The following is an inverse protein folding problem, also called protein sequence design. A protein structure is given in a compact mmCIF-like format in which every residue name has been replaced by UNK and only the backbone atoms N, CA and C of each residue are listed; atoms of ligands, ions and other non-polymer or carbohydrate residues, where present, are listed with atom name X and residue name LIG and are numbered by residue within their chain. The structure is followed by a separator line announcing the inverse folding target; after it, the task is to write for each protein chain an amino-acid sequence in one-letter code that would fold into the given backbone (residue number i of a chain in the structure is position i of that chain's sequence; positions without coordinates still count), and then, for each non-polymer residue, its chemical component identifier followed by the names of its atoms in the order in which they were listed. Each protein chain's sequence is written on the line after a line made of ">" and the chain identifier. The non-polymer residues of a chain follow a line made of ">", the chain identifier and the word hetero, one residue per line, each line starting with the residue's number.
data_IF_628167791470
#
_entry.id   IF_628167791470
#
_cell.length_a   1.000
_cell.length_b   1.000
_cell.length_c   1.000
_cell.angle_alpha   90.00
_cell.angle_beta   90.00
_cell.angle_gamma   90.00
#
_symmetry.space_group_name_H-M   'P 1'
#
loop_
_entity.id
_entity.type
_entity.pdbx_description
1 polymer ?
#
# COMPACT_ATOMS: atom_id res chain seq x y z
N UNK A 1 -20.53 -32.95 22.35
CA UNK A 1 -19.93 -32.90 21.44
C UNK A 1 -19.10 -31.96 20.42
N UNK A 2 -17.64 -31.34 20.75
CA UNK A 2 -16.88 -30.80 20.55
C UNK A 2 -16.67 -30.60 19.25
N UNK A 3 -17.10 -29.59 18.20
CA UNK A 3 -17.02 -29.09 16.96
C UNK A 3 -15.59 -28.76 17.10
N UNK A 4 -14.85 -29.37 16.65
CA UNK A 4 -13.25 -28.69 16.44
C UNK A 4 -13.70 -28.03 14.87
N UNK A 5 -13.24 -26.72 15.47
CA UNK A 5 -13.39 -25.44 14.05
C UNK A 5 -11.54 -26.20 14.02
N UNK A 6 -11.56 -26.15 12.28
CA UNK A 6 -10.47 -26.36 11.14
C UNK A 6 -9.80 -25.68 12.24
N UNK A 7 -8.55 -25.75 12.39
CA UNK A 7 -7.17 -25.07 12.46
C UNK A 7 -6.71 -24.97 10.79
N UNK A 8 -7.07 -23.46 10.10
CA UNK A 8 -6.11 -22.79 8.99
C UNK A 8 -4.92 -23.13 8.57
N UNK A 9 -4.23 -24.55 8.66
CA UNK A 9 -2.47 -24.99 9.15
C UNK A 9 -2.15 -24.16 7.68
N UNK A 10 -2.34 -23.26 7.04
CA UNK A 10 -1.66 -22.64 6.07
C UNK A 10 -0.45 -21.78 6.59
N UNK A 11 0.65 -21.39 5.61
CA UNK A 11 1.71 -20.79 6.31
C UNK A 11 1.16 -19.40 6.09
N UNK A 12 1.40 -18.93 7.44
CA UNK A 12 1.08 -17.38 8.08
C UNK A 12 2.10 -16.40 6.84
N UNK A 13 0.76 -15.54 6.70
CA UNK A 13 1.41 -14.77 5.64
C UNK A 13 1.83 -13.58 6.26
N UNK A 14 3.37 -12.70 6.16
CA UNK A 14 3.87 -11.44 6.85
C UNK A 14 2.86 -10.97 6.35
N UNK A 15 2.81 -10.48 7.60
CA UNK A 15 1.34 -8.64 7.44
C UNK A 15 2.43 -7.75 6.84
N UNK A 16 1.81 -7.08 6.23
CA UNK A 16 2.11 -6.23 5.68
C UNK A 16 1.36 -4.94 5.16
N UNK A 17 1.96 -3.59 4.95
CA UNK A 17 0.77 -2.38 4.84
C UNK A 17 1.31 -1.24 3.75
N UNK A 18 0.39 -1.06 3.00
CA UNK A 18 1.02 -0.30 1.68
C UNK A 18 -0.05 1.20 1.62
N UNK A 19 0.67 1.83 1.05
CA UNK A 19 -0.29 3.11 0.97
C UNK A 19 -0.21 3.95 -0.30
N UNK A 20 -1.20 3.74 -0.81
CA UNK A 20 -1.61 4.75 -2.23
C UNK A 20 -1.95 6.29 -1.96
N UNK A 21 -0.67 7.11 -1.53
CA UNK A 21 -0.77 8.34 -1.43
C UNK A 21 -1.00 9.32 -2.97
N UNK A 22 -2.26 10.28 -2.80
CA UNK A 22 -2.77 11.03 -3.90
C UNK A 22 -1.89 12.28 -3.98
N UNK A 23 -1.67 12.82 -5.07
CA UNK A 23 -1.76 14.30 -5.31
C UNK A 23 -2.53 14.65 -5.80
N UNK A 24 -3.13 16.27 -6.08
CA UNK A 24 -3.17 16.77 -7.06
C UNK A 24 -2.21 17.14 -8.08
N UNK A 25 -2.74 16.59 -9.46
CA UNK A 25 -1.89 16.91 -10.99
C UNK A 25 -1.53 18.83 -10.37
N UNK A 26 -0.35 18.53 -11.01
CA UNK A 26 0.25 19.93 -11.35
C UNK A 26 -0.80 20.75 -12.60
N UNK A 27 -0.75 19.69 -13.59
CA UNK A 27 -1.45 20.22 -14.72
C UNK A 27 -2.69 20.40 -14.88
N UNK A 28 -3.29 20.18 -13.71
CA UNK A 28 -5.06 20.31 -13.17
C UNK A 28 -5.55 19.19 -14.55
N UNK A 29 -4.93 18.05 -14.70
CA UNK A 29 -5.33 16.20 -15.11
C UNK A 29 -5.96 15.43 -13.66
N UNK A 30 -5.96 14.31 -14.08
CA UNK A 30 -6.04 13.27 -13.04
C UNK A 30 -5.22 13.26 -12.13
N UNK A 31 -5.63 12.59 -10.74
CA UNK A 31 -4.94 13.06 -9.73
C UNK A 31 -3.51 11.82 -10.21
N UNK A 32 -2.29 12.01 -9.00
CA UNK A 32 -1.17 11.60 -8.97
C UNK A 32 -0.74 10.38 -7.80
N UNK A 33 -0.53 9.32 -7.87
CA UNK A 33 -0.04 8.41 -6.83
C UNK A 33 1.16 8.16 -7.23
N UNK A 34 1.63 8.74 -5.86
CA UNK A 34 3.31 8.04 -5.67
C UNK A 34 4.01 6.89 -5.84
N UNK A 35 4.31 6.52 -6.37
CA UNK A 35 5.02 5.24 -6.48
C UNK A 35 6.66 5.18 -6.78
N UNK A 36 7.40 3.51 -6.35
CA UNK A 36 8.56 3.68 -6.06
C UNK A 36 8.70 2.37 -6.67
N UNK A 37 9.92 2.69 -7.70
CA UNK A 37 10.73 1.50 -8.23
C UNK A 37 11.46 0.66 -7.22
N UNK A 38 11.17 -0.30 -6.96
CA UNK A 38 12.26 -1.67 -5.66
C UNK A 38 13.75 -1.63 -6.54
N UNK A 39 14.45 -1.39 -5.48
CA UNK A 39 16.16 -1.72 -6.06
C UNK A 39 15.76 -3.42 -6.20
N UNK A 40 16.72 -3.52 -7.57
CA UNK A 40 16.90 -4.70 -8.20
C UNK A 40 17.60 -5.74 -7.11
N UNK A 41 17.99 -6.07 -6.03
CA UNK A 41 18.38 -5.99 -5.30
C UNK A 41 17.46 -7.23 -4.19
N UNK A 42 16.07 -6.59 -4.17
CA UNK A 42 15.43 -6.79 -3.38
C UNK A 42 14.62 -8.49 -3.79
N UNK A 43 14.59 -9.12 -2.67
CA UNK A 43 14.46 -10.37 -2.97
C UNK A 43 12.67 -10.70 -3.30
N UNK A 44 11.89 -9.40 -3.45
CA UNK A 44 10.42 -9.25 -3.77
C UNK A 44 10.44 -8.20 -4.73
N UNK A 45 9.43 -8.42 -6.09
CA UNK A 45 9.35 -7.53 -6.61
C UNK A 45 9.92 -6.66 -6.87
N UNK A 46 12.06 -7.05 -7.14
CA UNK A 46 12.82 -5.69 -7.15
C UNK A 46 13.21 -5.82 -8.71
N UNK A 47 13.06 -4.76 -8.99
CA UNK A 47 12.84 -3.68 -10.42
C UNK A 47 11.46 -3.58 -10.76
N UNK A 48 10.70 -4.05 -9.95
CA UNK A 48 9.24 -3.06 -9.98
C UNK A 48 8.72 -1.99 -9.42
N UNK A 49 7.70 -1.57 -10.24
CA UNK A 49 6.55 -0.35 -10.00
C UNK A 49 6.18 -0.87 -8.51
N UNK A 50 6.23 -0.14 -7.87
CA UNK A 50 5.14 -0.63 -5.96
C UNK A 50 4.89 0.59 -5.72
N UNK A 51 3.62 0.70 -4.75
CA UNK A 51 3.42 2.14 -3.97
C UNK A 51 4.15 2.01 -2.80
N UNK A 52 4.65 2.93 -1.95
CA UNK A 52 5.28 2.18 -0.71
C UNK A 52 4.60 2.13 0.69
N UNK A 53 5.67 0.94 1.19
CA UNK A 53 5.08 -0.08 2.05
C UNK A 53 5.72 -1.38 2.35
N UNK A 54 5.46 -1.58 3.32
CA UNK A 54 6.29 -2.67 3.83
C UNK A 54 5.58 -3.21 5.34
N UNK A 55 6.41 -4.20 5.96
CA UNK A 55 5.69 -5.01 6.67
C UNK A 55 5.25 -4.47 7.89
N UNK A 56 4.71 -4.92 8.68
CA UNK A 56 4.13 -4.53 9.90
C UNK A 56 4.63 -5.16 10.85
N UNK A 57 5.75 -4.37 11.82
CA UNK A 57 6.44 -4.33 12.93
C UNK A 57 5.73 -4.74 13.70
N UNK A 58 6.49 -5.52 15.46
CA UNK A 58 5.87 -5.61 16.31
C UNK A 58 5.61 -4.71 16.76
N UNK A 59 6.66 -3.69 16.91
CA UNK A 59 6.43 -1.95 17.73
C UNK A 59 5.31 -1.70 16.88
N UNK A 60 5.19 -1.51 15.94
CA UNK A 60 3.39 -1.05 15.24
C UNK A 60 2.36 -1.89 15.89
N UNK A 61 2.52 -3.41 16.29
CA UNK A 61 1.65 -4.14 17.01
C UNK A 61 1.51 -3.56 18.84
N UNK A 62 2.61 -3.51 18.78
CA UNK A 62 2.49 -2.68 20.55
C UNK A 62 1.81 -1.63 20.61
N UNK A 63 2.26 -0.90 19.81
CA UNK A 63 1.26 0.73 19.94
C UNK A 63 0.00 0.61 19.76
N UNK A 64 -0.76 -0.32 18.49
CA UNK A 64 -1.90 -0.47 18.61
C UNK A 64 -2.51 -0.91 19.30
N UNK A 65 -2.10 -1.95 20.27
CA UNK A 65 -2.62 -2.27 21.52
C UNK A 65 -3.20 -0.90 22.70
N UNK A 66 -2.25 0.23 22.48
CA UNK A 66 -2.86 1.41 23.19
C UNK A 66 -3.67 2.45 22.40
N UNK A 67 -3.77 2.23 21.24
CA UNK A 67 -4.41 3.05 20.54
C UNK A 67 -5.73 3.07 19.78
N UNK A 68 -6.04 1.71 19.34
CA UNK A 68 -6.55 1.38 18.51
C UNK A 68 -7.74 1.39 19.02
N UNK A 69 -8.10 1.47 20.29
CA UNK A 69 -9.68 1.76 21.22
C UNK A 69 -10.39 3.41 20.79
N UNK A 70 -9.23 4.21 20.55
CA UNK A 70 -9.70 5.67 20.96
C UNK A 70 -9.77 5.82 18.92
N UNK A 71 -9.43 5.12 17.74
CA UNK A 71 -9.28 5.15 16.90
C UNK A 71 -10.91 4.24 16.16
N UNK A 72 -11.55 3.45 17.56
CA UNK A 72 -12.64 3.04 16.86
C UNK A 72 -11.62 1.43 16.30
N UNK A 73 -10.87 0.89 16.06
CA UNK A 73 -10.38 0.04 15.34
C UNK A 73 -9.78 -1.15 16.47
N UNK A 74 -10.03 -2.36 15.51
CA UNK A 74 -9.08 -3.46 15.97
C UNK A 74 -7.73 -3.26 16.27
N UNK A 75 -6.95 -3.75 17.10
CA UNK A 75 -5.59 -3.61 17.43
C UNK A 75 -4.79 -4.35 15.93
N UNK A 76 -5.32 -5.03 15.65
CA UNK A 76 -4.72 -5.33 14.51
C UNK A 76 -4.66 -4.54 12.87
N UNK A 77 -6.10 -4.21 12.56
CA UNK A 77 -6.51 -3.00 11.94
C UNK A 77 -5.59 -1.40 11.85
N UNK A 78 -5.46 -1.41 13.45
CA UNK A 78 -4.17 0.13 13.98
C UNK A 78 -3.30 -0.07 13.26
N UNK A 79 -2.54 -1.46 13.87
CA UNK A 79 -1.37 -2.15 13.35
C UNK A 79 -0.75 -2.00 11.89
N UNK A 80 -1.59 -2.21 10.86
CA UNK A 80 -1.58 -1.81 9.58
C UNK A 80 -1.60 -1.03 9.14
N UNK A 81 -2.47 0.00 9.63
CA UNK A 81 -2.28 1.48 9.86
C UNK A 81 -1.28 2.43 10.40
N UNK A 82 -0.64 2.10 11.05
CA UNK A 82 0.57 2.58 12.19
C UNK A 82 1.77 2.32 10.79
N UNK A 83 1.66 0.54 10.36
CA UNK A 83 3.18 0.55 9.84
C UNK A 83 2.98 1.34 8.41
N UNK A 84 1.73 1.42 7.52
CA UNK A 84 1.85 2.21 6.60
C UNK A 84 2.37 3.87 7.30
N UNK A 85 1.39 4.35 8.00
CA UNK A 85 2.46 5.71 8.34
C UNK A 85 3.79 5.57 8.39
N UNK A 86 4.11 4.85 9.30
CA UNK A 86 5.78 4.01 9.59
C UNK A 86 6.68 4.27 8.65
N UNK A 87 5.77 3.53 7.51
CA UNK A 87 6.83 3.10 5.83
C UNK A 87 6.86 4.57 5.17
N UNK A 88 5.54 5.49 5.12
CA UNK A 88 5.50 6.45 4.58
C UNK A 88 6.68 7.54 4.59
N UNK A 89 6.93 8.10 6.31
CA UNK A 89 7.96 8.64 6.44
C UNK A 89 9.01 8.37 6.01
N UNK A 90 9.28 6.95 6.60
CA UNK A 90 10.71 6.12 6.13
C UNK A 90 11.38 6.18 4.67
N UNK A 91 10.11 5.78 3.70
CA UNK A 91 10.08 5.79 2.11
C UNK A 91 10.30 6.82 1.39
N UNK A 92 9.41 7.99 2.01
CA UNK A 92 9.02 9.02 1.29
C UNK A 92 9.45 10.53 1.60
N UNK A 93 9.62 10.56 3.32
CA UNK A 93 9.32 11.68 4.02
C UNK A 93 8.64 12.63 3.91
N UNK A 94 7.70 11.92 3.79
CA UNK A 94 6.10 12.54 3.86
C UNK A 94 5.48 12.01 5.30
N UNK A 95 4.47 13.36 5.93
CA UNK A 95 4.27 12.83 6.78
C UNK A 95 2.68 13.05 7.31
N UNK A 96 2.23 11.65 6.78
CA UNK A 96 0.67 11.28 6.73
C UNK A 96 -0.10 10.67 7.54
N UNK A 97 -1.45 10.74 7.74
CA UNK A 97 -1.80 10.27 9.12
C UNK A 97 -1.11 10.37 10.55
N UNK A 98 -1.26 11.41 10.62
CA UNK A 98 -0.60 12.40 11.80
C UNK A 98 -1.28 13.67 11.73
N UNK A 99 -1.28 13.98 13.69
CA UNK A 99 -1.53 15.51 13.97
C UNK A 99 -0.72 16.05 14.33
N UNK A 100 -0.39 17.47 14.74
CA UNK A 100 0.34 17.97 14.88
C UNK A 100 0.75 19.30 14.18
N UNK A 101 2.45 19.92 14.41
CA UNK A 101 2.97 20.63 13.87
C UNK A 101 3.99 20.12 12.83
N UNK A 102 3.44 20.01 11.28
CA UNK A 102 3.79 19.28 10.59
C UNK A 102 4.57 20.18 9.63
N UNK A 103 5.95 20.13 8.83
CA UNK A 103 6.48 20.93 7.91
C UNK A 103 7.26 20.23 7.40
N UNK A 104 8.65 20.46 6.05
CA UNK A 104 9.63 19.57 5.49
C UNK A 104 10.63 19.63 6.51
N UNK A 105 11.14 20.37 7.38
CA UNK A 105 12.28 20.62 8.28
C UNK A 105 11.71 18.84 9.50
N UNK A 106 10.88 19.51 9.77
CA UNK A 106 10.35 18.18 11.14
C UNK A 106 10.22 16.67 10.92
N UNK A 107 9.63 16.91 9.34
CA UNK A 107 9.44 15.34 8.82
C UNK A 107 10.88 15.01 7.86
N UNK A 108 11.45 15.50 8.02
CA UNK A 108 13.07 15.27 7.46
C UNK A 108 13.50 15.02 8.63
N UNK A 109 13.64 15.17 9.81
CA UNK A 109 14.24 15.12 11.10
C UNK A 109 13.34 14.13 11.50
N UNK A 110 12.43 13.81 11.93
CA UNK A 110 11.25 12.65 12.35
C UNK A 110 11.59 11.55 11.39
N UNK A 111 12.00 11.67 9.79
CA UNK A 111 12.30 10.53 9.42
C UNK A 111 13.99 10.37 9.63
N UNK A 112 15.17 11.05 9.85
CA UNK A 112 16.23 10.87 10.41
C UNK A 112 16.00 9.78 11.60
N UNK A 113 15.00 10.75 13.02
CA UNK A 113 14.92 10.02 14.05
C UNK A 113 14.28 8.85 13.78
N UNK A 114 13.27 8.70 12.86
CA UNK A 114 13.02 7.14 12.52
C UNK A 114 14.08 6.29 12.08
N UNK A 115 14.80 6.49 11.26
CA UNK A 115 16.06 5.76 10.57
C UNK A 115 17.08 5.00 11.78
N UNK A 116 17.08 5.28 12.96
CA UNK A 116 18.12 5.75 13.92
C UNK A 116 17.30 4.72 14.88
N UNK A 117 15.95 4.75 14.89
CA UNK A 117 15.17 4.38 16.46
C UNK A 117 14.44 3.00 15.93
N UNK A 118 14.24 2.85 14.31
CA UNK A 118 13.51 1.30 14.13
C UNK A 118 11.94 1.57 14.67
N UNK A 119 11.55 2.62 15.43
CA UNK A 119 10.12 2.35 15.70
C UNK A 119 9.40 4.08 15.78
N UNK A 120 7.89 3.77 15.68
CA UNK A 120 7.37 5.09 15.11
C UNK A 120 7.18 5.83 16.60
N UNK A 121 6.51 5.37 17.65
CA UNK A 121 6.50 5.80 18.74
C UNK A 121 7.48 6.73 19.48
N UNK A 122 8.19 6.58 19.65
CA UNK A 122 9.43 7.36 20.03
C UNK A 122 9.62 8.67 19.14
N UNK A 123 8.98 8.53 17.77
CA UNK A 123 9.36 9.60 17.06
C UNK A 123 7.85 10.90 17.28
N UNK A 124 6.62 10.01 17.31
CA UNK A 124 5.41 10.49 17.99
C UNK A 124 5.51 11.61 18.95
N UNK A 125 6.74 10.84 20.32
CA UNK A 125 6.54 11.35 21.37
C UNK A 125 7.72 12.71 21.60
N UNK A 126 8.89 12.78 20.41
CA UNK A 126 10.10 13.64 20.20
C UNK A 126 8.89 14.63 19.67
N UNK A 127 8.43 14.71 18.59
CA UNK A 127 7.81 15.58 17.82
C UNK A 127 6.17 16.35 18.28
N UNK A 128 6.13 15.70 19.48
CA UNK A 128 4.52 15.88 19.46
C UNK A 128 3.58 15.87 18.70
N UNK A 129 3.81 14.50 17.99
CA UNK A 129 3.05 14.45 17.35
C UNK A 129 1.81 13.19 17.43
N UNK A 130 0.55 13.25 17.01
CA UNK A 130 -0.62 11.68 17.26
C UNK A 130 -0.69 11.35 16.31
N UNK A 131 -1.19 10.21 15.91
CA UNK A 131 -1.94 9.14 15.12
C UNK A 131 -3.34 10.09 14.41
N UNK A 132 -3.50 10.49 13.44
CA UNK A 132 -4.72 11.03 12.72
C UNK A 132 -4.78 9.74 11.74
N UNK A 133 -5.26 8.44 12.38
CA UNK A 133 -5.61 7.52 11.44
C UNK A 133 -6.96 7.55 10.11
N UNK A 134 -7.52 8.54 10.73
CA UNK A 134 -8.78 8.93 10.09
C UNK A 134 -8.69 9.62 8.80
N UNK A 135 -7.03 9.90 8.82
CA UNK A 135 -6.78 10.45 7.45
C UNK A 135 -6.37 9.19 6.08
N UNK A 136 -6.44 7.86 6.86
CA UNK A 136 -6.39 6.60 5.64
C UNK A 136 -7.30 5.74 5.79
N UNK A 137 -7.59 5.39 4.15
CA UNK A 137 -8.67 4.95 4.13
C UNK A 137 -8.48 3.51 4.11
N UNK A 138 -9.29 2.60 3.97
CA UNK A 138 -8.93 1.27 3.85
C UNK A 138 -9.37 1.28 2.48
N UNK A 139 -8.44 0.32 1.20
CA UNK A 139 -8.68 -0.12 0.12
C UNK A 139 -8.72 -1.54 -0.97
N UNK A 140 -8.28 -2.02 -0.21
CA UNK A 140 -7.73 -3.75 -0.54
C UNK A 140 -7.15 -4.69 0.14
N UNK A 141 -7.11 -5.88 0.51
CA UNK A 141 -6.49 -6.74 0.67
C UNK A 141 -6.23 -7.50 0.35
N UNK A 142 -4.85 -8.02 -0.13
CA UNK A 142 -3.99 -9.08 -1.29
C UNK A 142 -3.68 -10.07 -0.38
N UNK A 143 -4.02 -11.01 -0.31
CA UNK A 143 -3.30 -12.61 0.42
C UNK A 143 -2.88 -13.75 -0.82
N UNK A 144 -2.26 -13.73 -1.50
CA UNK A 144 -2.44 -14.80 -2.69
C UNK A 144 -1.74 -16.28 -1.97
N UNK A 145 -2.54 -16.52 -0.67
CA UNK A 145 -2.55 -17.80 0.07
C UNK A 145 -2.46 -18.98 -1.00
N UNK A 146 -2.52 -19.22 -1.83
CA UNK A 146 -2.61 -20.08 -3.04
C UNK A 146 -1.21 -19.96 -3.98
N UNK A 147 -0.85 -19.34 -3.77
CA UNK A 147 0.36 -19.11 -4.64
C UNK A 147 1.71 -19.88 -3.99
N UNK A 148 2.37 -20.97 -4.68
CA UNK A 148 3.84 -21.57 -4.16
C UNK A 148 4.48 -20.40 -4.60
N UNK A 149 5.19 -19.64 -3.58
CA UNK A 149 6.02 -18.52 -3.93
C UNK A 149 6.62 -18.48 -2.27
N UNK A 150 8.22 -18.23 -2.32
CA UNK A 150 8.88 -18.14 -0.94
C UNK A 150 8.46 -17.40 -0.05
N UNK A 151 7.69 -16.51 -0.41
CA UNK A 151 7.06 -15.06 0.79
C UNK A 151 5.81 -14.77 0.27
N UNK A 152 5.00 -15.11 1.23
CA UNK A 152 3.62 -14.88 0.79
C UNK A 152 3.24 -13.67 1.92
N UNK A 153 2.77 -12.29 1.21
CA UNK A 153 2.62 -11.26 2.12
C UNK A 153 1.00 -11.07 2.33
N UNK A 154 0.66 -11.10 3.06
CA UNK A 154 -1.04 -10.52 3.52
C UNK A 154 -0.67 -8.87 3.35
N UNK A 155 -1.25 -7.83 2.49
CA UNK A 155 -0.63 -6.73 2.33
C UNK A 155 -2.22 -6.03 2.48
N UNK A 156 -1.84 -4.72 3.32
CA UNK A 156 -3.07 -3.82 3.71
C UNK A 156 -3.07 -2.94 2.19
N UNK A 157 -3.82 -2.50 1.48
CA UNK A 157 -3.44 -1.69 0.52
C UNK A 157 -4.80 -0.18 1.25
N UNK A 158 -4.04 0.52 1.70
CA UNK A 158 -4.77 2.46 2.39
C UNK A 158 -4.70 3.34 0.92
N UNK A 159 -5.74 3.87 1.06
CA UNK A 159 -5.42 5.42 0.54
C UNK A 159 -5.22 6.65 1.36
N UNK A 160 -4.65 7.19 0.62
CA UNK A 160 -4.38 9.18 1.56
C UNK A 160 -3.94 9.85 0.75
N UNK A 161 -4.58 11.25 0.86
CA UNK A 161 -4.39 12.36 0.11
C UNK A 161 -3.58 13.28 0.71
N UNK A 162 -2.65 14.18 -0.01
CA UNK A 162 -1.36 15.19 0.34
C UNK A 162 -2.35 16.44 0.29
N UNK A 163 -3.02 16.64 -0.64
CA UNK A 163 -4.02 17.35 -0.22
C UNK A 163 -3.89 18.95 -0.94
N UNK A 164 -2.43 18.81 -1.91
CA UNK A 164 -1.78 19.58 -2.58
C UNK A 164 -1.29 18.86 -3.61
N UNK A 165 -0.64 19.92 -4.84
CA UNK A 165 0.42 19.48 -6.01
C UNK A 165 1.59 19.81 -5.84
N UNK A 166 2.16 20.14 -5.25
CA UNK A 166 3.84 21.05 -4.98
C UNK A 166 4.32 20.49 -4.23
N UNK A 167 4.38 19.22 -3.95
CA UNK A 167 4.93 18.45 -2.76
C UNK A 167 6.48 17.76 -3.97
N UNK A 168 7.22 18.18 -4.15
CA UNK A 168 8.39 17.67 -4.62
C UNK A 168 8.76 16.64 -3.66
N UNK A 169 8.89 14.91 -3.85
CA UNK A 169 9.20 14.17 -2.83
C UNK A 169 10.89 13.92 -2.82
N UNK A 170 11.58 13.84 -1.74
CA UNK A 170 13.01 14.15 -1.89
C UNK A 170 13.43 12.87 -2.71
N UNK A 171 14.49 13.21 -3.37
CA UNK A 171 14.72 12.05 -3.91
C UNK A 171 15.88 11.05 -3.42
N UNK A 172 16.25 10.53 -1.82
CA UNK A 172 16.98 9.95 -1.45
C UNK A 172 18.45 9.41 -2.16
N UNK A 173 19.08 9.48 -2.93
CA UNK A 173 20.26 8.82 -3.45
C UNK A 173 20.78 7.50 -2.65
N UNK A 174 20.55 7.45 -1.67
CA UNK A 174 21.03 6.45 -0.89
C UNK A 174 20.82 4.76 -0.92
N UNK A 175 19.55 4.50 -1.95
CA UNK A 175 19.47 3.27 -2.12
C UNK A 175 18.84 2.89 -3.32
N UNK A 176 18.89 3.44 -4.72
CA UNK A 176 18.53 2.85 -5.87
C UNK A 176 17.16 2.79 -6.20
N UNK A 177 16.35 3.66 -5.34
CA UNK A 177 14.53 3.46 -5.47
C UNK A 177 14.19 4.97 -5.67
N UNK A 178 13.79 4.96 -6.70
CA UNK A 178 13.05 6.25 -7.55
C UNK A 178 11.46 6.57 -7.04
N UNK A 179 11.30 7.10 -6.48
CA UNK A 179 10.31 7.77 -6.04
C UNK A 179 9.58 8.42 -7.49
N UNK A 180 8.47 8.41 -7.91
CA UNK A 180 8.13 9.49 -9.00
C UNK A 180 6.30 9.49 -8.55
N UNK A 181 6.00 10.72 -9.59
CA UNK A 181 4.52 10.48 -9.34
C UNK A 181 3.65 10.35 -10.84
N UNK A 182 2.32 10.08 -11.05
CA UNK A 182 2.09 9.53 -12.27
C UNK A 182 0.62 9.25 -11.92
N UNK A 183 0.05 9.27 -12.96
CA UNK A 183 -1.40 9.16 -13.24
C UNK A 183 -1.71 7.42 -13.39
N UNK A 184 -2.95 7.09 -12.18
CA UNK A 184 -2.72 5.22 -12.23
C UNK A 184 -2.88 4.98 -13.53
N UNK A 185 -3.73 5.64 -14.79
CA UNK A 185 -3.94 5.42 -16.34
C UNK A 185 -2.52 5.89 -16.42
N UNK A 186 -1.15 6.75 -16.21
CA UNK A 186 0.22 6.74 -16.85
C UNK A 186 1.25 5.48 -16.29
N UNK A 187 0.89 4.84 -14.85
CA UNK A 187 1.49 4.15 -15.25
C UNK A 187 1.73 2.62 -15.56
N UNK A 188 0.12 2.86 -15.98
CA UNK A 188 -0.33 1.33 -17.13
C UNK A 188 0.19 1.57 -18.11
N UNK A 189 0.17 2.65 -18.60
CA UNK A 189 0.77 3.19 -19.93
C UNK A 189 1.91 2.46 -20.17
N UNK A 190 2.88 3.30 -19.01
CA UNK A 190 4.11 2.96 -18.87
C UNK A 190 4.78 1.55 -19.29
N UNK A 191 4.10 0.72 -18.49
CA UNK A 191 4.05 -0.57 -18.26
C UNK A 191 3.71 -1.32 -19.62
N UNK A 192 2.81 -0.33 -20.51
CA UNK A 192 2.53 -1.38 -21.59
C UNK A 192 4.10 -1.11 -22.37
N UNK A 193 4.33 0.27 -22.09
CA UNK A 193 5.22 0.60 -23.09
C UNK A 193 7.04 -0.05 -22.50
N UNK A 194 6.79 -0.82 -21.44
CA UNK A 194 7.74 -1.81 -20.96
C UNK A 194 8.71 -0.52 -19.99
N UNK A 195 8.11 0.63 -19.80
CA UNK A 195 9.13 1.70 -19.13
C UNK A 195 9.64 1.23 -17.59
N UNK A 196 8.22 0.90 -17.33
CA UNK A 196 8.27 0.23 -16.07
C UNK A 196 7.27 -1.53 -15.94
N UNK A 197 7.84 -1.88 -14.95
CA UNK A 197 7.55 -3.27 -14.49
C UNK A 197 6.05 -3.66 -13.79
N UNK A 198 5.37 -4.18 -13.42
CA UNK A 198 3.79 -3.79 -12.82
C UNK A 198 3.75 -6.07 -11.73
N UNK A 199 3.79 -5.95 -10.41
CA UNK A 199 3.21 -6.93 -10.09
C UNK A 199 1.58 -6.78 -10.33
N UNK A 200 1.09 -8.16 -10.43
CA UNK A 200 -0.39 -8.28 -10.66
C UNK A 200 -1.18 -7.54 -9.54
N UNK A 201 -0.75 -7.42 -8.28
CA UNK A 201 -1.59 -6.42 -7.69
C UNK A 201 -1.58 -5.38 -7.74
N UNK A 202 -0.42 -4.74 -7.90
CA UNK A 202 -0.06 -3.76 -8.17
C UNK A 202 -0.87 -2.93 -9.48
N UNK A 203 -0.86 -3.64 -10.64
CA UNK A 203 -1.88 -3.49 -11.76
C UNK A 203 -3.07 -3.25 -11.41
N UNK A 204 -3.70 -4.63 -10.79
CA UNK A 204 -5.10 -4.60 -10.65
C UNK A 204 -5.53 -2.99 -9.82
N UNK A 205 -5.05 -3.02 -8.70
CA UNK A 205 -5.19 -1.72 -7.90
C UNK A 205 -5.11 -0.22 -8.75
N UNK A 206 -3.96 0.01 -9.80
CA UNK A 206 -4.13 1.29 -10.94
C UNK A 206 -5.10 1.17 -11.76
N UNK A 207 -5.46 0.18 -12.32
CA UNK A 207 -6.90 -0.05 -13.62
C UNK A 207 -8.34 0.34 -12.67
N UNK A 208 -7.91 -0.48 -10.94
CA UNK A 208 -9.18 0.10 -10.18
C UNK A 208 -9.24 1.81 -10.19
N UNK A 209 -7.81 2.50 -9.77
CA UNK A 209 -7.81 3.56 -9.58
C UNK A 209 -7.87 4.64 -10.49
N UNK A 210 -7.62 3.76 -12.16
CA UNK A 210 -7.62 4.73 -13.51
C UNK A 210 -8.85 4.80 -13.57
N UNK A 211 -10.04 4.49 -12.92
CA UNK A 211 -11.74 4.96 -12.94
C UNK A 211 -12.13 5.65 -12.54
N UNK A 212 -11.28 7.05 -11.35
CA UNK A 212 -11.29 7.71 -11.02
C UNK A 212 -10.83 9.37 -11.76
N UNK A 213 -11.37 10.38 -11.42
CA UNK A 213 -10.47 11.84 -11.30
C UNK A 213 -10.26 12.61 -10.58
N UNK A 214 -10.68 11.79 -9.34
CA UNK A 214 -10.28 12.88 -8.32
C UNK A 214 -10.09 11.61 -6.75
N UNK A 215 -9.05 11.61 -5.86
CA UNK A 215 -8.84 11.18 -4.86
C UNK A 215 -10.98 11.26 -3.84
N UNK A 216 -11.69 11.80 -3.94
CA UNK A 216 -13.00 11.96 -3.33
C UNK A 216 -13.28 10.97 -3.45
N UNK A 217 -13.84 10.71 -5.20
CA UNK A 217 -14.13 9.54 -6.11
C UNK A 217 -13.35 8.45 -5.42
N UNK A 218 -12.49 8.01 -5.72
CA UNK A 218 -11.68 6.98 -5.52
C UNK A 218 -12.07 6.63 -3.63
N UNK A 219 -11.59 7.57 -2.85
CA UNK A 219 -12.07 7.21 -1.26
C UNK A 219 -13.36 6.66 -1.39
N UNK A 220 -14.92 7.95 -2.26
CA UNK A 220 -16.28 7.23 -1.89
C UNK A 220 -16.44 5.50 -2.26
N UNK A 221 -15.90 5.30 -3.66
CA UNK A 221 -15.71 4.05 -4.32
C UNK A 221 -14.77 2.65 -2.85
N UNK A 222 -14.01 2.90 -1.94
CA UNK A 222 -13.45 2.67 -1.18
C UNK A 222 -14.27 2.02 -0.13
N UNK A 223 -15.28 3.33 0.43
CA UNK A 223 -16.22 3.25 1.67
C UNK A 223 -17.10 2.87 1.10
N UNK A 224 -17.67 3.19 -0.14
CA UNK A 224 -18.87 1.54 -0.98
C UNK A 224 -18.74 0.39 -0.72
N UNK A 225 -17.64 -0.28 -0.84
CA UNK A 225 -17.07 -1.72 -1.19
C UNK A 225 -16.22 -2.06 -0.49
N UNK A 226 -16.74 -2.81 0.55
CA UNK A 226 -16.15 -3.63 1.83
C UNK A 226 -14.58 -4.38 1.01
N UNK A 227 -14.31 -3.71 2.06
CA UNK A 227 -12.53 -4.59 1.91
C UNK A 227 -12.41 -6.23 2.07
N UNK A 228 -12.55 -6.96 1.08
CA UNK A 228 -12.45 -8.56 0.55
C UNK A 228 -10.90 -9.13 0.87
N UNK A 229 -10.59 -9.80 1.53
CA UNK A 229 -9.33 -10.33 1.43
C UNK A 229 -9.74 -10.91 -0.12
N UNK A 230 -8.61 -10.40 -1.26
CA UNK A 230 -8.47 -11.03 -2.53
C UNK A 230 -7.09 -12.29 -2.10
N UNK A 231 -7.38 -13.39 -2.91
CA UNK A 231 -6.80 -14.43 -2.67
C UNK A 231 -6.91 -14.73 -4.65
N UNK A 232 -6.02 -14.47 -4.92
CA UNK A 232 -5.78 -15.11 -6.71
C UNK A 232 -5.68 -16.67 -7.05
N UNK A 233 -6.57 -17.00 -7.92
CA UNK A 233 -6.76 -18.31 -8.20
C UNK A 233 -6.84 -18.57 -9.88
N UNK A 234 -6.02 -19.74 -9.54
CA UNK A 234 -5.45 -20.25 -11.36
C UNK A 234 -6.84 -20.65 -11.72
N UNK A 235 -7.63 -20.43 -12.82
CA UNK A 235 -8.49 -20.78 -13.64
C UNK A 235 -8.04 -21.55 -15.12
N UNK A 236 -9.06 -22.61 -15.51
CA UNK A 236 -9.06 -22.87 -16.68
C UNK A 236 -10.31 -21.84 -18.00
N UNK A 237 -9.79 -20.94 -18.71
CA UNK A 237 -10.80 -20.65 -19.34
C UNK A 237 -10.03 -20.47 -20.75
N UNK A 238 -11.21 -21.27 -21.42
CA UNK A 238 -10.78 -21.73 -23.18
C UNK A 238 -9.65 -22.42 -23.43
N UNK A 239 -9.78 -23.21 -22.66
CA UNK A 239 -8.03 -24.23 -22.54
C UNK A 239 -7.03 -23.74 -22.27
N UNK A 240 -6.87 -22.12 -21.64
CA UNK A 240 -5.88 -21.86 -20.99
C UNK A 240 -5.84 -21.40 -19.49
N UNK A 241 -4.54 -21.13 -18.73
CA UNK A 241 -4.82 -20.84 -17.56
C UNK A 241 -4.96 -19.48 -17.16
N UNK A 242 -6.03 -18.83 -16.44
CA UNK A 242 -6.08 -17.67 -16.00
C UNK A 242 -5.47 -17.29 -14.63
N UNK A 243 -4.55 -16.35 -14.09
CA UNK A 243 -4.89 -16.09 -12.83
C UNK A 243 -6.36 -14.95 -12.59
N UNK A 244 -6.49 -15.15 -11.79
CA UNK A 244 -8.55 -14.44 -11.77
C UNK A 244 -8.40 -13.52 -10.20
N UNK A 245 -9.02 -12.84 -9.99
CA UNK A 245 -9.62 -12.10 -8.41
C UNK A 245 -11.06 -12.37 -8.60
N UNK A 246 -11.38 -12.01 -7.55
CA UNK A 246 -13.43 -11.74 -6.85
C UNK A 246 -13.75 -10.72 -7.96
N UNK A 247 -14.91 -11.00 -8.57
CA UNK A 247 -15.48 -10.11 -9.56
C UNK A 247 -16.31 -9.16 -8.87
N UNK A 248 -16.93 -9.28 -7.23
CA UNK A 248 -17.46 -8.18 -6.70
C UNK A 248 -16.05 -7.46 -5.70
N UNK A 249 -15.10 -7.37 -5.94
CA UNK A 249 -14.39 -6.27 -4.74
C UNK A 249 -13.64 -5.26 -5.76
N UNK A 250 -14.80 -5.17 -7.09
CA UNK A 250 -14.66 -3.28 -7.14
C UNK A 250 -13.46 -2.91 -8.33
N UNK A 251 -13.05 -4.20 -8.94
CA UNK A 251 -11.98 -3.75 -10.13
C UNK A 251 -12.98 -3.87 -10.98
N UNK A 252 -12.13 -3.37 -12.26
CA UNK A 252 -12.92 -3.17 -13.62
C UNK A 252 -12.49 -4.45 -14.46
N UNK A 253 -11.24 -5.00 -13.93
CA UNK A 253 -10.69 -5.97 -14.40
C UNK A 253 -10.25 -7.44 -13.98
N UNK A 254 -10.68 -8.24 -13.83
CA UNK A 254 -10.77 -9.31 -12.46
C UNK A 254 -9.57 -10.50 -13.15
N UNK A 255 -9.26 -10.41 -14.28
CA UNK A 255 -8.51 -11.89 -14.88
C UNK A 255 -7.17 -11.44 -15.67
N UNK A 256 -6.52 -11.88 -15.79
CA UNK A 256 -5.29 -12.06 -16.71
C UNK A 256 -4.85 -13.62 -17.28
N UNK A 257 -4.44 -13.18 -18.46
CA UNK A 257 -3.75 -14.83 -18.63
C UNK A 257 -2.33 -15.19 -18.01
N UNK A 258 -2.31 -16.41 -17.54
CA UNK A 258 -1.14 -16.03 -16.68
C UNK A 258 0.30 -16.80 -17.71
N UNK A 259 0.47 -16.24 -18.65
CA UNK A 259 1.83 -16.62 -19.43
C UNK A 259 2.04 -15.04 -19.97
N UNK A 260 0.98 -13.91 -19.24
CA UNK A 260 1.36 -12.46 -19.22
C UNK A 260 1.49 -12.07 -18.29
N UNK A 261 1.36 -12.80 -17.09
CA UNK A 261 1.28 -12.28 -15.44
C UNK A 261 2.54 -12.35 -14.95
N UNK A 262 3.13 -10.54 -14.98
CA UNK A 262 4.40 -10.48 -14.11
C UNK A 262 4.25 -11.00 -12.72
N UNK A 263 4.69 -11.97 -11.86
CA UNK A 263 5.11 -12.38 -10.65
C UNK A 263 6.03 -12.02 -9.75
N UNK A 264 5.50 -11.18 -8.73
CA UNK A 264 6.59 -10.50 -8.05
C UNK A 264 7.77 -11.68 -7.18
#
# INVERSE_FOLDING_TARGET
>A
MNIETPHDSGPQGIPAATIIIFRNAPSGGAPEVLMTVRSRNMSFAGGMAVFPGGRVDPEDFALAEQVAADHGLSPDEAAHQIAAVRETIEETGLALGLAGTIDAERAAAARAMLAEIGALAPVLQAFDWRLDLAQITPFARWFPKNENIPRVYDTRFYLADLGTGAVDVSIDHAENTQLFWTSAQGALDAAERGEIKLIFPTRRNLERLALFSSFAEARAQAEAIPVKTIMPQIVEQDGKPWLTILADAGYPVTGELLETVARG
#
